data_IF_257564373424
#
_entry.id   IF_257564373424
#
_cell.length_a   1.000
_cell.length_b   1.000
_cell.length_c   1.000
_cell.angle_alpha   90.00
_cell.angle_beta   90.00
_cell.angle_gamma   90.00
#
_symmetry.space_group_name_H-M   'P 1'
#
loop_
_entity.id
_entity.type
_entity.pdbx_description
1 polymer ?
#
# COMPACT_ATOMS: atom_id res chain seq x y z
N UNK A 1 30.83 7.56 -10.49
CA UNK A 1 30.06 6.45 -10.10
C UNK A 1 29.39 6.72 -8.83
N UNK A 2 28.56 8.30 -8.66
CA UNK A 2 28.23 8.26 -7.14
C UNK A 2 26.90 8.61 -6.94
N UNK A 3 25.94 9.06 -8.23
CA UNK A 3 25.07 9.39 -7.67
C UNK A 3 23.32 8.48 -7.63
N UNK A 4 23.55 6.49 -7.22
CA UNK A 4 22.67 5.83 -7.31
C UNK A 4 22.47 5.53 -5.79
N UNK A 5 23.99 5.54 -4.64
CA UNK A 5 24.20 5.06 -3.44
C UNK A 5 22.70 5.50 -2.61
N UNK A 6 22.85 7.13 -2.95
CA UNK A 6 22.06 7.82 -2.00
C UNK A 6 20.46 6.94 -1.86
N UNK A 7 19.80 6.78 -3.16
CA UNK A 7 18.75 6.12 -3.23
C UNK A 7 18.45 4.91 -2.15
N UNK A 8 19.51 3.49 -2.92
CA UNK A 8 19.33 2.39 -2.13
C UNK A 8 19.67 2.58 -0.17
N UNK A 9 20.56 3.81 -0.19
CA UNK A 9 21.07 3.98 1.37
C UNK A 9 19.17 4.14 2.43
N UNK A 10 18.24 5.57 1.50
CA UNK A 10 16.91 5.44 1.77
C UNK A 10 16.32 4.19 1.82
N UNK A 11 16.37 3.18 1.18
CA UNK A 11 15.67 2.28 1.07
C UNK A 11 16.33 1.37 2.02
N UNK A 12 17.49 1.28 2.65
CA UNK A 12 17.78 0.47 4.05
C UNK A 12 16.64 0.88 4.81
N UNK A 13 16.50 2.45 5.46
CA UNK A 13 15.59 2.22 6.82
C UNK A 13 14.21 1.38 6.38
N UNK A 14 13.56 1.64 5.65
CA UNK A 14 12.28 0.80 5.16
C UNK A 14 12.56 -0.67 5.45
N UNK A 15 14.13 -1.42 5.56
CA UNK A 15 14.73 -3.10 5.30
C UNK A 15 14.69 -3.25 7.05
N UNK A 16 15.62 -1.91 7.57
CA UNK A 16 15.33 -2.05 9.33
C UNK A 16 14.05 -1.76 10.03
N UNK A 17 13.13 -1.11 9.62
CA UNK A 17 11.80 -1.22 9.68
C UNK A 17 11.34 -2.50 9.70
N UNK A 18 11.32 -2.81 8.37
CA UNK A 18 10.39 -4.62 8.30
C UNK A 18 11.51 -5.63 8.84
N UNK A 19 12.21 -5.37 9.46
CA UNK A 19 13.36 -5.92 10.24
C UNK A 19 12.61 -5.93 11.61
N UNK A 20 12.68 -5.08 12.41
CA UNK A 20 12.14 -4.47 14.04
C UNK A 20 10.83 -4.97 13.75
N UNK A 21 9.93 -4.92 12.91
CA UNK A 21 8.55 -5.86 12.27
C UNK A 21 8.60 -6.82 12.92
N UNK A 22 8.99 -7.96 12.10
CA UNK A 22 9.24 -9.07 12.02
C UNK A 22 9.46 -9.63 13.23
N UNK A 23 10.99 -9.04 14.01
CA UNK A 23 11.31 -9.30 15.43
C UNK A 23 9.57 -9.37 16.60
N UNK A 24 9.10 -8.35 16.39
CA UNK A 24 7.89 -8.97 17.53
C UNK A 24 6.59 -9.47 16.89
N UNK A 25 6.73 -10.27 16.02
CA UNK A 25 5.57 -11.32 15.54
C UNK A 25 4.19 -10.24 15.36
N UNK A 26 4.30 -9.25 14.89
CA UNK A 26 2.91 -8.48 14.62
C UNK A 26 2.59 -9.39 13.52
N UNK A 27 2.32 -10.51 13.62
CA UNK A 27 1.24 -11.13 11.80
C UNK A 27 -0.12 -10.52 11.83
N UNK A 28 -0.38 -9.85 12.68
CA UNK A 28 -1.90 -9.43 13.12
C UNK A 28 -2.00 -7.84 11.97
N UNK A 29 -0.33 -7.42 11.86
CA UNK A 29 -0.77 -5.92 10.74
C UNK A 29 -0.69 -6.41 9.18
N UNK A 30 -0.47 -8.39 9.18
CA UNK A 30 -0.62 -8.50 7.58
C UNK A 30 -1.78 -8.61 6.85
N UNK A 31 -2.72 -8.95 7.93
CA UNK A 31 -4.24 -9.64 7.41
C UNK A 31 -4.88 -7.56 6.71
N UNK A 32 -4.50 -6.59 7.84
CA UNK A 32 -4.85 -5.15 7.63
C UNK A 32 -4.51 -4.66 6.59
N UNK A 33 -2.72 -4.55 6.50
CA UNK A 33 -2.29 -4.56 5.57
C UNK A 33 -2.96 -4.94 4.05
N UNK A 34 -3.40 -6.13 3.65
CA UNK A 34 -4.02 -6.54 2.87
C UNK A 34 -5.13 -6.09 2.42
N UNK A 35 -6.12 -6.18 3.29
CA UNK A 35 -7.25 -5.58 3.15
C UNK A 35 -7.42 -4.49 3.17
N UNK A 36 -6.58 -3.54 3.35
CA UNK A 36 -6.17 -2.22 2.53
C UNK A 36 -6.04 -1.96 1.30
N UNK A 37 -5.02 -2.56 0.91
CA UNK A 37 -4.94 -2.75 -0.59
C UNK A 37 -5.80 -3.65 -1.47
N UNK A 38 -6.56 -4.57 -1.31
CA UNK A 38 -8.24 -4.96 -1.58
C UNK A 38 -8.76 -3.86 -1.60
N UNK A 39 -9.26 -3.31 -0.39
CA UNK A 39 -9.92 -1.89 -1.06
C UNK A 39 -9.43 -0.95 -1.79
N UNK A 40 -8.06 -0.63 -1.66
CA UNK A 40 -8.04 0.40 -2.48
C UNK A 40 -7.80 0.10 -4.43
N UNK A 41 -7.36 -1.13 -4.86
CA UNK A 41 -7.59 -2.09 -5.97
C UNK A 41 -9.02 -1.74 -6.15
N UNK A 42 -9.94 -2.16 -5.21
CA UNK A 42 -11.70 -1.96 -5.43
C UNK A 42 -12.14 -0.81 -5.91
N UNK A 43 -11.34 0.46 -5.00
CA UNK A 43 -12.00 1.77 -5.37
C UNK A 43 -11.64 2.14 -6.49
N UNK A 44 -10.57 2.07 -7.44
CA UNK A 44 -9.37 2.30 -8.45
C UNK A 44 -10.14 1.44 -9.66
N UNK A 45 -11.07 0.16 -9.03
CA UNK A 45 -11.62 -0.71 -10.46
C UNK A 45 -13.09 -0.12 -10.50
N UNK A 46 -14.00 0.35 -9.36
CA UNK A 46 -14.99 1.18 -9.45
C UNK A 46 -14.87 2.49 -10.07
N UNK A 47 -13.97 3.11 -9.64
CA UNK A 47 -13.72 4.56 -10.18
C UNK A 47 -14.52 4.52 -12.09
N UNK A 48 -13.37 3.23 -12.44
CA UNK A 48 -13.76 3.27 -13.76
C UNK A 48 -15.03 2.32 -14.08
N UNK A 49 -15.77 2.01 -13.41
CA UNK A 49 -16.99 1.10 -13.54
C UNK A 49 -18.43 2.07 -13.68
N UNK A 50 -18.96 1.58 -14.79
CA UNK A 50 -20.06 2.03 -14.54
C UNK A 50 -21.12 2.60 -13.42
N UNK A 51 -20.71 2.08 -12.13
CA UNK A 51 -21.11 2.04 -10.76
C UNK A 51 -20.77 4.03 -10.69
N UNK A 52 -19.54 4.39 -10.95
CA UNK A 52 -19.54 5.80 -10.73
C UNK A 52 -20.17 6.73 -11.36
N UNK A 53 -20.49 6.64 -12.86
CA UNK A 53 -21.73 7.13 -13.60
C UNK A 53 -23.08 7.03 -12.55
N UNK A 54 -23.62 5.60 -12.44
CA UNK A 54 -24.50 5.85 -11.48
C UNK A 54 -25.19 6.80 -10.20
N UNK A 55 -23.87 6.59 -9.28
CA UNK A 55 -24.14 7.14 -8.24
C UNK A 55 -24.37 8.87 -8.43
N UNK A 56 -23.71 9.68 -9.65
CA UNK A 56 -23.86 10.72 -10.23
C UNK A 56 -24.92 11.22 -10.37
N UNK A 57 -25.87 10.03 -11.12
CA UNK A 57 -26.87 10.43 -11.92
C UNK A 57 -27.91 10.50 -10.67
N UNK A 58 -28.20 9.74 -9.34
CA UNK A 58 -29.18 9.49 -8.34
C UNK A 58 -28.80 11.01 -7.58
N UNK A 59 -27.69 11.78 -7.65
CA UNK A 59 -27.60 12.89 -6.84
C UNK A 59 -27.28 14.09 -7.36
#
# INVERSE_FOLDING_TARGET
MGFMSGFFSKLSIFKELWAFMKVRKRWWLAPIVVLLILLGLLIVFAEGSALSSFIYALF
#
